data_IF_444948952212
#
_entry.id   IF_444948952212
#
_cell.length_a   1.000
_cell.length_b   1.000
_cell.length_c   1.000
_cell.angle_alpha   90.00
_cell.angle_beta   90.00
_cell.angle_gamma   90.00
#
_symmetry.space_group_name_H-M   'P 1'
#
loop_
_entity.id
_entity.type
_entity.pdbx_description
1 polymer ?
#
# COMPACT_ATOMS: atom_id res chain seq x y z
N UNK A 1 -17.41 -4.84 -16.68
CA UNK A 1 -16.92 -3.32 -16.90
C UNK A 1 -16.80 -3.42 -18.38
N UNK A 2 -17.04 -4.88 -19.43
CA UNK A 2 -17.40 -4.40 -20.82
C UNK A 2 -17.97 -3.59 -21.32
N UNK A 3 -19.60 -3.21 -20.70
CA UNK A 3 -20.96 -2.94 -20.98
C UNK A 3 -20.52 -1.41 -20.87
N UNK A 4 -19.85 -0.87 -19.79
CA UNK A 4 -19.71 1.06 -19.82
C UNK A 4 -18.73 1.11 -20.67
N UNK A 5 -17.70 0.68 -21.71
CA UNK A 5 -16.96 1.12 -22.49
C UNK A 5 -17.71 1.36 -23.77
N UNK A 6 -18.24 0.15 -24.49
CA UNK A 6 -19.32 0.72 -26.24
C UNK A 6 -20.00 1.74 -25.39
N UNK A 7 -21.12 1.86 -24.35
CA UNK A 7 -21.82 2.92 -23.59
C UNK A 7 -21.32 4.13 -24.09
N UNK A 8 -19.44 4.79 -24.18
CA UNK A 8 -19.63 5.84 -24.04
C UNK A 8 -19.26 6.11 -25.59
N UNK A 9 -18.68 5.01 -26.25
CA UNK A 9 -18.46 5.38 -27.81
C UNK A 9 -20.17 5.43 -28.38
N UNK A 10 -20.78 4.63 -28.08
CA UNK A 10 -22.22 5.17 -28.41
C UNK A 10 -22.62 6.19 -28.02
N UNK A 11 -22.63 6.70 -27.11
CA UNK A 11 -23.12 8.38 -26.50
C UNK A 11 -22.31 9.28 -27.36
N UNK A 12 -21.07 9.32 -27.71
CA UNK A 12 -20.16 10.29 -28.67
C UNK A 12 -20.85 10.02 -29.83
N UNK A 13 -20.64 9.06 -30.69
CA UNK A 13 -21.08 8.81 -31.93
C UNK A 13 -22.20 9.60 -32.06
N UNK A 14 -23.33 9.64 -30.79
CA UNK A 14 -24.97 10.18 -31.40
C UNK A 14 -24.24 11.50 -31.17
N UNK A 15 -23.79 12.04 -30.37
CA UNK A 15 -23.63 13.51 -29.81
C UNK A 15 -22.95 14.24 -30.99
N UNK A 16 -21.77 13.55 -31.96
CA UNK A 16 -21.09 13.80 -32.77
C UNK A 16 -21.73 13.84 -33.79
N UNK A 17 -22.82 12.80 -34.26
CA UNK A 17 -23.82 13.24 -35.25
C UNK A 17 -24.33 14.16 -35.49
N UNK A 18 -25.51 14.65 -33.99
CA UNK A 18 -26.18 15.68 -33.95
C UNK A 18 -25.13 16.99 -33.91
N UNK A 19 -24.07 17.44 -33.63
CA UNK A 19 -23.43 18.28 -33.91
C UNK A 19 -22.45 18.65 -35.44
N UNK A 20 -21.97 17.20 -35.38
CA UNK A 20 -21.96 17.02 -37.13
C UNK A 20 -22.90 17.80 -38.31
N UNK A 21 -24.19 17.33 -38.26
CA UNK A 21 -25.35 17.66 -38.93
C UNK A 21 -25.89 18.95 -39.15
N UNK A 22 -25.81 19.42 -37.10
CA UNK A 22 -25.86 21.44 -37.11
C UNK A 22 -24.54 22.19 -37.51
N UNK A 23 -23.85 21.86 -37.86
CA UNK A 23 -22.49 21.81 -38.61
C UNK A 23 -22.64 22.21 -40.28
N UNK A 24 -23.17 21.35 -40.41
CA UNK A 24 -23.74 21.11 -42.07
C UNK A 24 -24.57 21.88 -42.35
N UNK A 25 -25.73 22.07 -41.23
CA UNK A 25 -26.67 23.46 -41.56
C UNK A 25 -25.94 24.75 -41.39
N UNK A 26 -25.06 24.96 -40.54
CA UNK A 26 -24.97 26.37 -40.58
C UNK A 26 -23.45 26.81 -41.42
N UNK A 27 -22.68 26.06 -41.45
CA UNK A 27 -21.51 26.11 -42.69
C UNK A 27 -21.37 24.99 -43.98
N UNK A 28 -22.38 25.37 -44.76
CA UNK A 28 -22.71 24.85 -46.33
C UNK A 28 -21.15 24.77 -46.85
N UNK A 29 -20.92 23.87 -47.88
CA UNK A 29 -19.89 24.10 -48.45
C UNK A 29 -20.02 25.41 -49.27
N UNK A 30 -18.83 26.31 -49.00
CA UNK A 30 -18.90 27.82 -49.76
C UNK A 30 -18.37 27.97 -51.38
N UNK A 31 -19.62 27.41 -52.53
CA UNK A 31 -19.31 26.98 -53.50
C UNK A 31 -19.68 28.74 -54.37
N UNK A 32 -19.77 29.68 -53.84
CA UNK A 32 -19.87 30.86 -54.03
C UNK A 32 -18.68 31.42 -54.60
N UNK A 33 -17.48 31.06 -53.86
CA UNK A 33 -15.62 31.49 -53.76
C UNK A 33 -15.69 31.24 -55.41
N UNK A 34 -14.86 32.50 -55.77
CA UNK A 34 -14.33 32.76 -57.05
C UNK A 34 -13.30 32.18 -57.39
N UNK A 35 -12.39 31.02 -56.26
CA UNK A 35 -11.06 30.48 -56.78
C UNK A 35 -12.12 29.14 -56.44
N UNK A 36 -12.80 28.49 -55.83
CA UNK A 36 -13.00 27.34 -56.10
C UNK A 36 -13.96 26.84 -57.72
N UNK A 37 -14.65 28.01 -58.22
CA UNK A 37 -15.33 28.73 -59.46
C UNK A 37 -14.43 28.41 -60.48
N UNK A 38 -12.92 28.59 -60.53
CA UNK A 38 -12.09 28.69 -61.55
C UNK A 38 -11.35 26.85 -61.40
N UNK A 39 -11.04 26.86 -60.12
CA UNK A 39 -10.50 24.92 -60.21
C UNK A 39 -12.20 24.31 -60.80
N UNK A 40 -13.03 24.08 -60.20
CA UNK A 40 -14.48 23.62 -61.12
C UNK A 40 -14.24 23.71 -62.69
N UNK A 41 -13.94 24.64 -63.44
CA UNK A 41 -13.76 24.34 -64.90
C UNK A 41 -12.83 24.09 -64.96
N UNK A 42 -11.48 24.08 -64.70
CA UNK A 42 -9.85 23.67 -64.99
C UNK A 42 -9.96 22.34 -64.15
N UNK A 43 -10.78 21.69 -63.33
CA UNK A 43 -10.38 20.52 -63.01
C UNK A 43 -11.56 20.01 -62.04
N UNK A 44 -12.20 19.38 -62.76
CA UNK A 44 -13.81 18.67 -62.26
C UNK A 44 -13.54 17.83 -61.25
N UNK A 45 -12.80 16.85 -61.58
CA UNK A 45 -12.38 15.92 -60.35
C UNK A 45 -11.90 16.33 -59.19
N UNK A 46 -10.84 17.56 -59.05
CA UNK A 46 -10.44 17.89 -58.27
C UNK A 46 -11.49 18.63 -57.08
N UNK A 47 -12.23 19.46 -57.85
CA UNK A 47 -13.45 20.06 -57.17
C UNK A 47 -14.57 19.18 -56.61
N UNK A 48 -14.62 18.04 -57.29
CA UNK A 48 -15.50 17.08 -56.49
C UNK A 48 -14.91 16.28 -54.90
N UNK A 49 -13.32 16.36 -55.40
CA UNK A 49 -12.53 15.56 -54.19
C UNK A 49 -12.51 16.43 -52.93
N UNK A 50 -12.76 17.63 -53.29
CA UNK A 50 -12.34 19.16 -52.11
C UNK A 50 -14.20 18.95 -51.31
N UNK A 51 -14.96 18.50 -51.96
CA UNK A 51 -16.52 18.61 -51.49
C UNK A 51 -16.61 17.86 -50.80
N UNK A 52 -16.30 16.33 -50.90
CA UNK A 52 -16.04 15.12 -50.21
C UNK A 52 -15.25 15.06 -49.34
N UNK A 53 -14.30 15.49 -49.11
CA UNK A 53 -13.04 15.51 -48.40
C UNK A 53 -13.63 16.82 -47.30
N UNK A 54 -14.00 17.62 -47.77
CA UNK A 54 -15.36 19.07 -46.78
C UNK A 54 -15.65 18.12 -45.42
N UNK A 55 -16.95 17.31 -46.39
CA UNK A 55 -17.77 16.69 -45.71
C UNK A 55 -17.66 15.70 -45.09
N UNK A 56 -16.50 15.11 -45.15
CA UNK A 56 -16.10 13.92 -44.11
C UNK A 56 -14.90 14.33 -42.86
N UNK A 57 -14.46 15.89 -43.39
CA UNK A 57 -13.62 16.58 -42.67
C UNK A 57 -15.37 17.30 -41.37
N UNK A 58 -16.01 17.37 -41.79
CA UNK A 58 -16.82 18.04 -40.99
C UNK A 58 -17.56 17.01 -39.94
N UNK A 59 -17.57 15.73 -40.35
CA UNK A 59 -18.05 15.11 -39.58
C UNK A 59 -17.19 14.18 -38.52
N UNK A 60 -15.94 13.76 -38.96
CA UNK A 60 -14.95 13.47 -38.26
C UNK A 60 -14.60 14.29 -37.31
N UNK A 61 -13.52 15.67 -37.15
CA UNK A 61 -13.68 16.77 -36.56
C UNK A 61 -14.61 16.36 -35.10
N UNK A 62 -16.03 17.08 -35.35
CA UNK A 62 -16.81 17.02 -33.96
C UNK A 62 -16.79 15.67 -33.03
N UNK A 63 -16.32 14.58 -34.16
CA UNK A 63 -16.41 13.26 -33.51
C UNK A 63 -15.25 12.94 -32.74
N UNK A 64 -13.51 13.90 -32.85
CA UNK A 64 -12.89 13.84 -32.22
C UNK A 64 -12.85 14.51 -31.07
N UNK A 65 -13.40 15.39 -31.36
CA UNK A 65 -13.94 16.66 -29.96
C UNK A 65 -14.41 15.90 -28.84
N UNK A 66 -15.97 15.45 -29.43
CA UNK A 66 -16.63 14.95 -28.24
C UNK A 66 -15.77 13.84 -27.64
N UNK A 67 -15.21 12.87 -28.41
CA UNK A 67 -15.07 11.62 -28.25
C UNK A 67 -13.60 11.69 -26.60
N UNK A 68 -12.97 13.49 -27.24
CA UNK A 68 -11.31 13.52 -26.17
C UNK A 68 -12.21 13.73 -25.01
N UNK A 69 -13.12 14.95 -25.04
CA UNK A 69 -13.71 15.49 -23.93
C UNK A 69 -14.46 14.80 -22.86
N UNK A 70 -15.05 13.33 -23.33
CA UNK A 70 -16.02 12.77 -22.70
C UNK A 70 -14.90 11.26 -22.02
N UNK A 71 -13.94 11.26 -22.49
CA UNK A 71 -12.57 10.70 -22.00
C UNK A 71 -12.01 11.26 -21.28
N UNK A 72 -11.52 12.19 -21.26
CA UNK A 72 -11.35 13.54 -20.22
C UNK A 72 -12.14 13.23 -18.62
N UNK A 73 -12.85 13.98 -18.96
CA UNK A 73 -14.50 13.84 -18.04
C UNK A 73 -14.60 12.81 -17.44
N UNK A 74 -14.47 11.50 -17.84
CA UNK A 74 -14.72 10.19 -17.63
C UNK A 74 -13.42 9.82 -16.58
N UNK A 75 -12.21 10.32 -16.81
CA UNK A 75 -10.77 9.94 -15.89
C UNK A 75 -11.13 10.68 -14.76
N UNK A 76 -11.53 12.20 -15.04
CA UNK A 76 -11.50 12.92 -13.75
C UNK A 76 -12.80 12.70 -12.74
N UNK A 77 -13.90 12.02 -13.21
CA UNK A 77 -14.83 11.95 -12.58
C UNK A 77 -14.77 10.48 -11.77
N UNK A 78 -13.71 9.65 -12.42
CA UNK A 78 -13.30 8.74 -11.26
C UNK A 78 -12.21 8.50 -10.78
N UNK A 79 -11.82 9.39 -10.77
CA UNK A 79 -10.72 10.18 -9.83
C UNK A 79 -11.05 10.55 -8.65
N UNK A 80 -12.06 11.59 -8.79
CA UNK A 80 -12.64 12.37 -8.19
C UNK A 80 -13.34 11.41 -6.84
N UNK A 81 -14.23 10.33 -7.23
CA UNK A 81 -14.46 9.11 -6.17
C UNK A 81 -14.17 8.50 -5.19
N UNK A 82 -12.80 8.58 -5.17
CA UNK A 82 -11.64 8.20 -4.27
C UNK A 82 -11.35 8.79 -2.96
N UNK A 83 -12.13 9.28 -2.30
CA UNK A 83 -12.16 9.77 -0.87
C UNK A 83 -12.43 8.27 0.12
N UNK A 84 -10.89 7.85 0.03
CA UNK A 84 -11.72 6.71 0.49
C UNK A 84 -11.34 7.24 2.37
N UNK A 85 -13.20 6.61 2.47
CA UNK A 85 -13.10 6.56 3.90
C UNK A 85 -12.94 5.37 5.14
N UNK A 86 -11.98 5.62 5.64
CA UNK A 86 -11.57 4.36 6.76
C UNK A 86 -12.52 3.57 7.47
N UNK A 87 -12.42 2.26 6.94
CA UNK A 87 -13.36 1.45 7.47
C UNK A 87 -13.04 1.20 8.86
N UNK A 88 -14.11 0.42 9.33
CA UNK A 88 -14.01 0.28 11.46
C UNK A 88 -13.34 -1.24 11.73
N UNK A 89 -11.89 -0.80 12.31
CA UNK A 89 -11.61 -2.14 12.47
C UNK A 89 -12.31 -2.93 13.22
N UNK A 90 -12.48 -4.19 12.93
CA UNK A 90 -13.59 -5.16 13.74
C UNK A 90 -12.71 -5.09 15.24
N UNK A 91 -13.63 -4.77 16.39
CA UNK A 91 -12.93 -5.84 17.36
C UNK A 91 -11.76 -6.04 18.04
N UNK A 92 -10.86 -5.89 18.90
CA UNK A 92 -9.47 -6.24 19.11
C UNK A 92 -10.10 -7.28 20.24
N UNK A 93 -9.81 -9.12 19.43
CA UNK A 93 -10.07 -10.21 20.57
C UNK A 93 -9.02 -10.24 21.42
N UNK A 94 -10.04 -10.29 22.91
CA UNK A 94 -8.98 -10.16 24.11
C UNK A 94 -8.49 -12.06 24.32
N UNK A 95 -7.26 -12.32 24.19
CA UNK A 95 -6.41 -13.35 24.23
C UNK A 95 -7.13 -13.92 25.49
N UNK A 96 -7.63 -13.21 26.37
CA UNK A 96 -8.25 -14.74 27.42
C UNK A 96 -9.15 -15.09 27.42
N UNK A 97 -10.10 -14.38 26.18
CA UNK A 97 -11.47 -15.17 25.74
C UNK A 97 -11.44 -15.83 24.56
N UNK A 98 -10.08 -16.37 23.98
CA UNK A 98 -10.65 -16.86 22.51
C UNK A 98 -10.13 -18.59 22.98
N UNK A 99 -10.95 -18.75 22.27
CA UNK A 99 -10.34 -20.59 22.04
C UNK A 99 -9.37 -21.01 21.23
N UNK A 100 -9.18 -20.61 20.52
CA UNK A 100 -7.78 -20.98 19.51
C UNK A 100 -6.73 -20.04 19.62
N UNK A 101 -5.70 -20.75 20.01
CA UNK A 101 -4.23 -19.32 20.00
C UNK A 101 -4.23 -19.29 18.46
N UNK A 102 -3.53 -17.89 18.73
CA UNK A 102 -3.03 -17.15 16.97
C UNK A 102 -2.78 -15.50 18.15
N UNK A 103 -1.85 -15.65 17.43
CA UNK A 103 -0.97 -14.03 17.66
C UNK A 103 -1.54 -13.29 16.71
N UNK A 104 -1.76 -12.13 17.03
CA UNK A 104 -2.26 -10.65 16.50
C UNK A 104 -0.89 -9.57 16.45
N UNK A 105 -0.46 -9.61 15.21
CA UNK A 105 1.09 -9.00 14.32
C UNK A 105 0.67 -7.14 14.02
N UNK A 106 -0.80 -7.23 13.81
CA UNK A 106 -0.72 -5.81 13.78
C UNK A 106 -2.04 -5.44 12.76
N UNK A 107 -2.44 -4.17 12.22
CA UNK A 107 -3.37 -4.40 11.30
C UNK A 107 -3.10 -3.84 10.08
N UNK A 108 -3.92 -4.60 9.08
CA UNK A 108 -3.50 -4.91 7.66
C UNK A 108 -3.98 -3.38 6.75
N UNK A 109 -2.97 -2.35 6.67
CA UNK A 109 -2.66 -1.52 5.60
C UNK A 109 -3.06 -1.27 4.06
N UNK A 110 -3.39 0.01 3.49
CA UNK A 110 -3.48 -0.57 2.34
C UNK A 110 -1.88 -0.48 1.80
N UNK A 111 -1.30 -1.61 0.57
CA UNK A 111 -0.44 -2.24 -0.01
C UNK A 111 0.57 -1.05 -0.41
N UNK A 112 -0.04 -0.40 -0.97
CA UNK A 112 0.81 0.59 -2.25
C UNK A 112 0.89 1.94 -1.42
N UNK A 113 -0.30 2.62 -0.40
CA UNK A 113 -0.31 3.63 -0.06
C UNK A 113 -0.11 3.71 1.63
N UNK A 114 0.48 4.94 2.48
CA UNK A 114 0.47 4.76 3.73
C UNK A 114 -1.23 5.49 4.15
N UNK A 115 -2.30 4.40 4.10
CA UNK A 115 -3.61 5.45 3.93
C UNK A 115 -4.18 4.08 4.82
N UNK A 116 -5.07 4.38 5.22
CA UNK A 116 -6.25 3.26 6.17
C UNK A 116 -6.53 3.15 4.71
N UNK A 117 -6.78 1.70 5.03
CA UNK A 117 -7.62 0.47 4.46
C UNK A 117 -9.25 0.78 4.44
N UNK A 118 -9.46 0.57 3.19
CA UNK A 118 -10.71 0.20 2.93
C UNK A 118 -11.99 -1.16 4.23
N UNK A 119 -11.41 -1.64 4.27
CA UNK A 119 -11.77 -2.91 5.19
C UNK A 119 -10.52 -3.58 5.69
N UNK A 120 -9.65 -2.39 7.18
CA UNK A 120 -9.16 -2.96 7.96
C UNK A 120 -9.51 -4.02 8.93
N UNK A 121 -8.29 -4.81 8.75
CA UNK A 121 -8.11 -6.19 9.11
C UNK A 121 -6.66 -6.95 10.72
N UNK A 122 -7.64 -7.39 11.58
CA UNK A 122 -6.02 -7.77 12.14
C UNK A 122 -5.19 -9.21 11.35
N UNK A 123 -3.89 -8.76 11.26
CA UNK A 123 -3.21 -9.67 10.91
C UNK A 123 -2.96 -11.44 12.02
N UNK A 124 -2.98 -12.01 11.47
CA UNK A 124 -2.81 -12.83 12.85
C UNK A 124 -2.06 -14.04 12.18
N UNK A 125 -1.06 -14.36 13.25
CA UNK A 125 -0.11 -15.96 12.94
C UNK A 125 -1.15 -16.90 13.63
N UNK A 126 -1.38 -18.06 12.74
CA UNK A 126 -2.55 -18.69 13.43
C UNK A 126 -1.48 -20.25 14.57
N UNK A 127 -2.20 -20.90 15.08
CA UNK A 127 -1.10 -21.73 16.15
C UNK A 127 0.07 -22.51 15.54
N UNK A 128 -0.04 -22.94 14.71
CA UNK A 128 0.64 -23.81 13.56
C UNK A 128 1.55 -22.87 13.12
N UNK A 129 1.26 -21.83 12.71
CA UNK A 129 2.39 -20.73 12.43
C UNK A 129 3.45 -20.11 13.67
N UNK A 130 2.95 -20.29 14.70
CA UNK A 130 3.52 -20.27 16.08
C UNK A 130 4.89 -21.51 16.37
N UNK A 131 4.21 -22.76 16.19
CA UNK A 131 5.11 -23.73 16.31
C UNK A 131 6.47 -23.93 15.16
N UNK A 132 6.58 -22.97 14.18
CA UNK A 132 7.25 -23.14 12.95
C UNK A 132 8.53 -22.13 13.50
N UNK A 133 8.42 -21.40 15.04
CA UNK A 133 9.40 -20.20 15.17
C UNK A 133 9.20 -19.11 14.72
N UNK A 134 9.35 -17.90 14.89
CA UNK A 134 9.10 -16.42 13.80
C UNK A 134 10.30 -15.75 14.35
N UNK A 135 11.04 -15.04 13.69
CA UNK A 135 12.50 -14.32 13.61
C UNK A 135 11.67 -12.78 13.29
N UNK A 136 11.74 -11.99 14.43
CA UNK A 136 11.68 -10.62 14.54
C UNK A 136 12.99 -9.80 14.00
N UNK A 137 13.37 -9.28 12.92
CA UNK A 137 14.36 -8.42 12.35
C UNK A 137 14.04 -6.66 12.11
N UNK A 138 15.19 -6.05 12.62
CA UNK A 138 14.86 -4.35 12.52
C UNK A 138 16.42 -3.95 12.75
N UNK A 139 16.56 -2.77 12.79
CA UNK A 139 17.34 -1.91 13.35
C UNK A 139 17.63 -1.42 14.20
N UNK A 140 18.75 -0.84 15.17
CA UNK A 140 18.89 -0.53 16.06
C UNK A 140 17.76 0.52 16.55
N UNK A 141 17.26 0.45 17.59
CA UNK A 141 16.09 1.44 17.93
C UNK A 141 14.72 1.31 16.84
N UNK A 142 14.49 0.74 16.12
CA UNK A 142 13.18 0.63 15.39
C UNK A 142 12.13 0.03 16.08
N UNK A 143 12.61 -0.43 17.87
CA UNK A 143 11.22 -0.82 18.98
C UNK A 143 10.99 -2.36 18.88
N UNK A 144 11.69 -2.86 18.58
CA UNK A 144 11.77 -4.72 18.24
C UNK A 144 11.30 -5.02 19.14
N UNK A 145 11.75 -5.04 20.63
CA UNK A 145 11.64 -5.63 22.17
C UNK A 145 10.13 -4.94 22.44
N UNK A 146 9.61 -3.24 22.43
CA UNK A 146 8.40 -2.83 23.16
C UNK A 146 7.21 -3.06 22.09
N UNK A 147 7.31 -2.76 20.32
CA UNK A 147 6.10 -2.96 19.82
C UNK A 147 6.02 -4.08 19.35
N UNK A 148 6.80 -5.38 19.44
CA UNK A 148 6.95 -6.75 18.62
C UNK A 148 6.99 -7.65 19.97
N UNK A 149 7.61 -7.66 20.45
CA UNK A 149 8.29 -8.94 21.46
C UNK A 149 7.18 -8.28 23.04
N UNK A 150 7.45 -7.57 23.76
CA UNK A 150 5.81 -7.03 24.41
C UNK A 150 5.03 -7.75 24.36
N UNK A 151 4.38 -6.98 23.35
CA UNK A 151 3.16 -7.29 23.19
C UNK A 151 2.27 -8.71 22.76
N UNK A 152 3.28 -9.66 21.94
CA UNK A 152 3.54 -11.01 21.90
C UNK A 152 3.58 -11.84 23.01
N UNK A 153 4.25 -11.67 23.51
CA UNK A 153 4.72 -12.33 25.05
C UNK A 153 3.72 -11.94 25.60
N UNK A 154 2.70 -10.86 26.10
CA UNK A 154 1.55 -10.46 26.61
C UNK A 154 0.34 -11.24 26.37
N UNK A 155 0.44 -11.27 25.03
CA UNK A 155 -0.90 -12.18 23.76
C UNK A 155 -1.00 -13.71 24.31
N UNK A 156 0.60 -13.81 24.44
CA UNK A 156 0.64 -15.66 24.56
C UNK A 156 0.40 -16.00 26.00
N UNK A 157 1.00 -14.97 26.60
CA UNK A 157 0.92 -15.77 28.13
C UNK A 157 -0.79 -15.24 28.16
N UNK A 158 -1.62 -14.63 28.38
CA UNK A 158 -2.84 -14.21 28.38
C UNK A 158 -3.71 -15.19 28.00
N UNK A 159 -3.61 -15.75 27.15
CA UNK A 159 -4.16 -17.05 26.66
C UNK A 159 -4.17 -17.99 27.45
N UNK A 160 -5.76 -18.42 27.80
CA UNK A 160 -6.27 -18.88 28.92
C UNK A 160 -5.43 -18.89 30.07
N UNK A 161 -4.44 -17.82 30.98
CA UNK A 161 -3.81 -18.16 31.46
C UNK A 161 -4.60 -18.00 33.31
N UNK A 162 -5.64 -18.34 33.55
CA UNK A 162 -6.56 -18.99 34.49
C UNK A 162 -6.79 -20.43 34.33
N UNK A 163 -6.54 -21.12 33.26
CA UNK A 163 -6.63 -22.54 32.90
C UNK A 163 -5.64 -23.27 33.62
N UNK A 164 -5.48 -24.30 34.41
CA UNK A 164 -3.80 -24.70 34.34
C UNK A 164 -3.45 -25.48 33.01
N UNK A 165 -4.47 -26.18 33.11
CA UNK A 165 -4.39 -27.46 31.68
C UNK A 165 -3.93 -26.45 30.41
N UNK A 166 -4.41 -25.21 30.19
CA UNK A 166 -4.16 -24.64 28.49
C UNK A 166 -3.50 -23.30 28.75
N UNK A 167 -3.08 -23.10 30.35
CA UNK A 167 -2.23 -21.62 30.14
C UNK A 167 -0.78 -22.17 29.08
N UNK A 168 -0.26 -21.30 28.54
CA UNK A 168 1.17 -20.85 27.87
C UNK A 168 2.60 -20.99 29.18
N UNK A 169 3.03 -21.57 29.03
CA UNK A 169 4.69 -20.89 29.52
C UNK A 169 5.47 -21.02 28.96
N UNK A 170 6.58 -19.84 28.99
CA UNK A 170 7.54 -19.78 27.95
C UNK A 170 9.02 -19.05 28.75
N UNK A 171 9.79 -19.58 28.21
CA UNK A 171 11.65 -19.19 28.42
C UNK A 171 12.09 -18.02 27.59
N UNK A 172 12.12 -17.09 29.00
CA UNK A 172 12.63 -15.91 28.15
C UNK A 172 14.14 -15.59 28.36
N UNK A 173 14.72 -15.53 27.42
CA UNK A 173 16.74 -15.12 27.56
C UNK A 173 16.57 -14.10 27.13
N UNK A 174 17.36 -13.17 28.03
CA UNK A 174 17.29 -11.83 27.58
C UNK A 174 18.92 -11.43 28.63
N UNK A 175 19.91 -10.62 27.86
CA UNK A 175 21.06 -10.32 28.75
C UNK A 175 20.86 -9.38 29.58
N UNK A 176 19.72 -8.04 28.92
CA UNK A 176 19.78 -6.48 29.80
C UNK A 176 18.62 -6.67 31.07
N UNK A 177 17.57 -7.76 30.81
CA UNK A 177 16.87 -8.00 32.18
C UNK A 177 15.80 -6.78 32.23
N UNK A 178 16.02 -5.94 31.45
CA UNK A 178 14.60 -4.83 31.30
C UNK A 178 13.41 -5.43 30.88
N UNK A 179 13.70 -6.23 29.96
CA UNK A 179 12.03 -6.98 28.93
C UNK A 179 11.61 -7.96 29.94
N UNK A 180 11.96 -8.64 30.96
CA UNK A 180 12.37 -9.85 32.01
C UNK A 180 11.14 -8.97 33.34
N UNK A 181 11.45 -8.21 33.11
CA UNK A 181 11.05 -7.12 34.56
C UNK A 181 9.36 -6.49 33.71
N UNK A 182 9.51 -6.28 32.75
CA UNK A 182 8.12 -5.68 32.61
C UNK A 182 7.17 -6.72 32.41
N UNK A 183 7.64 -8.01 31.71
CA UNK A 183 7.11 -9.05 31.23
C UNK A 183 5.89 -9.74 32.96
N UNK A 184 6.95 -9.21 33.86
CA UNK A 184 6.55 -9.64 35.37
C UNK A 184 5.49 -8.68 35.67
N UNK A 185 6.06 -7.41 35.35
CA UNK A 185 4.69 -6.53 35.71
C UNK A 185 3.48 -6.51 35.28
N UNK A 186 3.75 -7.25 34.39
CA UNK A 186 1.94 -7.60 33.38
C UNK A 186 1.19 -8.23 34.03
N UNK A 187 0.19 -8.47 33.04
CA UNK A 187 -1.47 -9.07 33.84
C UNK A 187 -0.68 -10.61 34.59
N UNK A 188 -0.59 -10.28 35.81
CA UNK A 188 -0.95 -11.42 36.58
C UNK A 188 -0.01 -12.81 36.33
N UNK A 189 0.43 -13.09 35.44
CA UNK A 189 1.71 -13.81 35.40
C UNK A 189 1.94 -14.63 36.33
N UNK A 190 1.28 -15.78 36.61
CA UNK A 190 2.06 -16.88 38.12
C UNK A 190 2.97 -17.48 37.54
N UNK A 191 4.45 -16.81 37.05
CA UNK A 191 5.35 -16.96 36.58
C UNK A 191 6.49 -17.84 38.05
N UNK A 192 6.94 -18.60 37.94
CA UNK A 192 8.10 -18.85 38.47
C UNK A 192 9.12 -19.00 37.66
N UNK A 193 10.16 -17.82 38.38
CA UNK A 193 11.26 -16.90 37.60
C UNK A 193 12.25 -18.46 38.18
N UNK A 194 13.13 -18.72 37.53
CA UNK A 194 14.50 -19.59 37.59
C UNK A 194 15.11 -18.55 36.92
N UNK A 195 15.96 -17.41 37.47
CA UNK A 195 16.84 -16.45 37.01
C UNK A 195 18.18 -17.98 37.25
N UNK A 196 18.75 -18.20 36.20
CA UNK A 196 20.11 -18.42 36.20
C UNK A 196 21.14 -17.49 35.56
N UNK A 197 21.63 -16.81 36.71
CA UNK A 197 23.09 -15.90 36.34
C UNK A 197 23.56 -16.42 35.15
N UNK A 198 23.84 -15.48 34.27
CA UNK A 198 24.64 -16.18 33.09
C UNK A 198 26.16 -15.75 33.64
N UNK A 199 26.53 -16.76 34.53
CA UNK A 199 28.31 -17.01 34.78
C UNK A 199 28.86 -17.09 33.52
N UNK A 200 28.99 -16.38 32.58
CA UNK A 200 30.36 -16.82 31.51
C UNK A 200 30.55 -15.31 30.06
N UNK A 201 31.46 -14.73 30.15
CA UNK A 201 31.93 -13.81 29.18
C UNK A 201 31.76 -12.60 29.07
N UNK A 202 32.48 -12.53 29.86
CA UNK A 202 33.29 -11.33 29.83
C UNK A 202 34.77 -11.50 29.23
N UNK A 203 34.46 -11.27 27.86
CA UNK A 203 35.45 -10.96 27.07
C UNK A 203 35.65 -9.36 26.89
N UNK A 204 36.53 -9.03 27.83
CA UNK A 204 37.45 -7.56 27.75
C UNK A 204 38.03 -7.62 26.29
N UNK A 205 37.74 -7.25 25.60
CA UNK A 205 38.76 -6.74 24.52
C UNK A 205 39.84 -5.52 25.01
N UNK A 206 40.83 -5.91 25.87
CA UNK A 206 41.72 -5.02 26.30
C UNK A 206 42.80 -5.15 25.48
N UNK A 207 43.04 -4.01 24.43
CA UNK A 207 43.79 -3.46 23.43
C UNK A 207 44.77 -2.97 24.09
N UNK A 208 45.79 -3.98 24.33
CA UNK A 208 47.10 -4.12 24.90
C UNK A 208 47.70 -3.39 23.95
N UNK A 209 48.33 -2.28 23.49
CA UNK A 209 49.51 -1.55 22.76
C UNK A 209 50.76 -2.23 23.00
N UNK A 210 51.91 -2.80 22.92
CA UNK A 210 52.95 -3.10 23.03
C UNK A 210 54.30 -1.96 22.92
N UNK A 211 54.39 -0.85 24.29
CA UNK A 211 55.61 0.13 24.37
C UNK A 211 56.69 -0.78 24.60
N UNK A 212 58.04 -0.64 23.72
CA UNK A 212 59.16 -1.35 24.01
C UNK A 212 59.91 -0.88 24.93
N UNK A 213 60.05 -1.64 26.18
CA UNK A 213 61.86 -1.70 26.91
C UNK A 213 63.32 -1.01 26.51
N UNK A 214 63.29 -0.33 26.77
CA UNK A 214 65.14 -0.22 26.52
C UNK A 214 65.70 0.30 28.09
N UNK A 215 66.39 -0.23 28.35
CA UNK A 215 67.80 0.05 28.88
C UNK A 215 67.58 0.90 30.37
N UNK A 216 67.99 0.26 31.42
CA UNK A 216 68.79 0.35 32.53
C UNK A 216 70.55 0.88 32.01
N UNK A 217 70.63 1.78 32.63
CA UNK A 217 72.23 1.88 33.37
C UNK A 217 71.92 3.13 34.34
N UNK A 218 73.19 2.24 35.36
CA UNK A 218 73.06 3.38 36.42
C UNK A 218 74.44 4.05 36.69
N UNK A 219 74.70 5.36 37.04
CA UNK A 219 75.83 5.68 37.66
C UNK A 219 75.89 7.52 37.38
N UNK A 220 76.23 7.79 38.91
CA UNK A 220 76.76 8.96 39.44
C UNK A 220 75.83 10.56 39.03
#
# INVERSE_FOLDING_TARGET
>A
MKRTLESRAFISAILAMAIGTFLFYTHPFPDEQIFLRVIAVRAPQAFLSFKYLYCALLFTTPYLVCSTVLSGLYIFTLKARQTISPGRLPKYPDPSKRDDLFLVVGEVHNPRKPVPAKAPFWLTIPERGLFTGIAILGAIGSGKTSCCMLPFAEQILAYKAADKEKRIGGLILEVKGDFCRKVKDGPRITSKSVSIPSTATTLSTTTSTPTPSRTTSPRS
#
